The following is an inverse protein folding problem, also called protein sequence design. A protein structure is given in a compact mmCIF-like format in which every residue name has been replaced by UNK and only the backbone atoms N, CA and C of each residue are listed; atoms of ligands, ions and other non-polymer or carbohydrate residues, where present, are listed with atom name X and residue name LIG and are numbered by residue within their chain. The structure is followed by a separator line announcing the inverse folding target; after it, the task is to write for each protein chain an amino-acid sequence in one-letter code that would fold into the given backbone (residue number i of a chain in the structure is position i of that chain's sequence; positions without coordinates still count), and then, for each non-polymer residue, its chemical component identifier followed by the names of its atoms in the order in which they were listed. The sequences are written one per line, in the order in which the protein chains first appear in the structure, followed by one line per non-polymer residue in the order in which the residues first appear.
data_IF_350888266888
#
_entry.id   IF_350888266888
#
_cell.length_a   1.000
_cell.length_b   1.000
_cell.length_c   1.000
_cell.angle_alpha   90.00
_cell.angle_beta   90.00
_cell.angle_gamma   90.00
#
_symmetry.space_group_name_H-M   'P 1'
#
loop_
_entity.id
_entity.type
_entity.pdbx_description
1 polymer ?
#
# COMPACT_ATOMS: atom_id res chain seq x y z
N UNK A 1 -51.88 -5.97 37.86
CA UNK A 1 -51.42 -5.42 36.65
C UNK A 1 -49.83 -6.11 36.19
N UNK A 2 -49.88 -7.31 35.25
CA UNK A 2 -48.09 -7.59 34.65
C UNK A 2 -47.74 -6.40 34.16
N UNK A 3 -46.60 -6.21 34.25
CA UNK A 3 -45.79 -5.64 33.62
C UNK A 3 -45.02 -6.18 32.18
N UNK A 4 -45.56 -6.00 30.79
CA UNK A 4 -45.28 -6.34 30.05
C UNK A 4 -43.47 -6.19 30.34
N UNK A 5 -42.12 -6.72 29.61
CA UNK A 5 -41.25 -6.57 29.67
C UNK A 5 -41.25 -6.54 28.25
N UNK A 6 -41.00 -5.51 26.94
CA UNK A 6 -40.96 -5.47 25.87
C UNK A 6 -39.05 -5.71 25.33
N UNK A 7 -38.76 -6.84 25.46
CA UNK A 7 -37.27 -7.35 24.68
C UNK A 7 -37.29 -6.52 23.49
N UNK A 8 -36.39 -5.66 23.57
CA UNK A 8 -35.50 -5.62 21.85
C UNK A 8 -35.02 -6.16 21.23
N UNK A 9 -35.03 -7.40 20.58
CA UNK A 9 -34.01 -7.58 19.92
C UNK A 9 -32.74 -6.67 18.58
N UNK A 10 -31.73 -6.28 19.34
CA UNK A 10 -31.21 -5.58 18.29
C UNK A 10 -30.26 -6.62 17.38
N UNK A 11 -31.03 -7.01 16.40
CA UNK A 11 -30.36 -7.60 15.28
C UNK A 11 -29.53 -6.57 14.61
N UNK A 12 -27.98 -7.07 14.98
CA UNK A 12 -26.63 -6.41 14.86
C UNK A 12 -26.71 -7.43 12.98
N UNK A 13 -26.71 -6.16 11.90
CA UNK A 13 -27.00 -6.48 10.94
C UNK A 13 -25.19 -6.70 10.99
N UNK A 14 -24.90 -8.01 10.56
CA UNK A 14 -23.50 -7.99 10.14
C UNK A 14 -23.40 -7.47 8.86
N UNK A 15 -22.22 -6.51 8.81
CA UNK A 15 -22.25 -5.76 7.55
C UNK A 15 -21.48 -7.19 6.05
N UNK A 16 -22.06 -7.18 4.98
CA UNK A 16 -21.78 -8.36 4.63
C UNK A 16 -20.28 -8.07 4.29
N UNK A 17 -19.36 -9.46 4.61
CA UNK A 17 -18.30 -9.50 4.91
C UNK A 17 -17.57 -9.41 3.15
N UNK A 18 -16.81 -8.55 3.45
CA UNK A 18 -15.90 -8.54 1.82
C UNK A 18 -15.10 -9.50 1.56
N UNK A 19 -15.24 -10.05 0.26
CA UNK A 19 -15.22 -11.61 0.02
C UNK A 19 -13.62 -11.54 -0.21
N UNK A 20 -13.23 -10.09 -0.88
CA UNK A 20 -10.99 -10.30 -0.89
C UNK A 20 -10.84 -10.74 0.42
N UNK A 21 -11.29 -9.88 1.83
CA UNK A 21 -10.50 -9.64 2.76
C UNK A 21 -10.89 -11.41 3.63
N UNK A 22 -12.04 -11.87 3.62
CA UNK A 22 -12.04 -13.16 3.74
C UNK A 22 -10.91 -13.88 3.22
N UNK A 23 -10.87 -13.62 1.83
CA UNK A 23 -10.31 -14.77 1.09
C UNK A 23 -8.60 -14.86 1.16
N UNK A 24 -8.03 -13.33 1.66
CA UNK A 24 -7.10 -13.44 1.75
C UNK A 24 -6.54 -13.94 3.47
N UNK A 25 -7.87 -13.95 4.44
CA UNK A 25 -7.39 -14.33 6.14
C UNK A 25 -7.85 -15.70 5.78
N UNK A 26 -8.31 -16.43 4.88
CA UNK A 26 -8.54 -17.94 4.62
C UNK A 26 -6.84 -18.27 3.87
N UNK A 27 -5.86 -17.58 3.14
CA UNK A 27 -4.86 -17.69 2.82
C UNK A 27 -3.64 -17.71 3.68
N UNK A 28 -4.31 -17.16 5.35
CA UNK A 28 -2.98 -17.39 5.88
C UNK A 28 -2.31 -15.62 6.23
N UNK A 29 -3.21 -14.62 4.90
CA UNK A 29 -2.40 -13.45 5.30
C UNK A 29 -3.10 -12.30 6.79
N UNK A 30 -2.17 -11.24 7.44
CA UNK A 30 -2.42 -10.95 8.06
C UNK A 30 -2.61 -9.81 7.44
N UNK A 31 -3.90 -8.90 8.86
CA UNK A 31 -4.05 -7.98 8.92
C UNK A 31 -2.97 -6.75 8.99
N UNK A 32 -2.83 -5.90 8.30
CA UNK A 32 -1.57 -5.14 9.41
C UNK A 32 -2.27 -4.28 10.40
N UNK A 33 -3.19 -3.29 10.21
CA UNK A 33 -3.79 -2.50 11.38
C UNK A 33 -3.56 -3.30 13.06
N UNK A 34 -3.66 -4.38 12.90
CA UNK A 34 -4.12 -5.90 13.65
C UNK A 34 -2.73 -6.07 14.36
N UNK A 35 -2.03 -5.84 13.13
CA UNK A 35 -0.47 -6.76 13.90
C UNK A 35 0.63 -5.92 14.23
N UNK A 36 0.09 -4.53 13.78
CA UNK A 36 1.31 -3.25 14.05
C UNK A 36 0.23 -1.81 14.76
N UNK A 37 0.14 -2.01 15.73
CA UNK A 37 -0.46 -0.82 16.73
C UNK A 37 0.48 0.73 16.07
N UNK A 38 -0.37 1.97 15.46
CA UNK A 38 -0.03 2.92 15.25
C UNK A 38 0.73 2.60 14.25
N UNK A 39 0.50 2.41 12.82
CA UNK A 39 0.70 1.64 11.32
C UNK A 39 -0.82 2.66 10.84
N UNK A 40 -1.02 3.35 10.24
CA UNK A 40 -1.93 3.57 9.34
C UNK A 40 -2.50 3.30 8.28
N UNK A 41 -3.52 3.42 7.63
CA UNK A 41 -4.19 2.69 6.86
C UNK A 41 -5.18 3.37 5.78
N UNK A 42 -4.68 3.62 4.51
CA UNK A 42 -5.76 4.31 3.16
C UNK A 42 -5.21 4.14 2.08
N UNK A 43 -6.02 3.15 1.87
CA UNK A 43 -6.31 2.22 0.82
C UNK A 43 -6.88 3.87 -0.35
N UNK A 44 -5.82 3.53 -1.24
CA UNK A 44 -5.74 4.63 -2.35
C UNK A 44 -7.19 3.98 -3.33
N UNK A 45 -6.74 2.91 -3.14
CA UNK A 45 -7.51 2.40 -4.67
C UNK A 45 -9.02 1.99 -4.01
N UNK A 46 -9.57 1.70 -2.80
CA UNK A 46 -10.49 1.73 -2.57
C UNK A 46 -11.41 2.98 -2.05
N UNK A 47 -10.62 4.36 -2.67
CA UNK A 47 -11.16 5.30 -2.53
C UNK A 47 -11.16 6.50 -4.15
N UNK A 48 -11.49 7.64 -3.97
CA UNK A 48 -11.26 8.25 -5.53
C UNK A 48 -10.13 8.64 -5.48
N UNK A 49 -9.14 8.84 -4.87
CA UNK A 49 -7.87 9.79 -4.55
C UNK A 49 -6.60 8.20 -5.23
N UNK A 50 -6.78 8.44 -6.33
CA UNK A 50 -6.01 7.61 -7.48
C UNK A 50 -6.23 7.80 -8.65
N UNK A 51 -5.57 7.30 -10.02
CA UNK A 51 -5.44 7.62 -11.01
C UNK A 51 -6.48 7.38 -12.07
N UNK A 52 -7.21 6.51 -11.32
CA UNK A 52 -8.40 6.32 -11.93
C UNK A 52 -9.56 6.96 -11.61
N UNK A 53 -9.52 7.88 -10.29
CA UNK A 53 -10.71 8.70 -10.16
C UNK A 53 -11.68 7.84 -9.99
N UNK A 54 -11.58 6.71 -9.21
CA UNK A 54 -12.98 5.20 -8.60
C UNK A 54 -12.45 4.85 -7.67
N UNK A 55 -13.47 3.78 -6.81
CA UNK A 55 -13.44 3.44 -5.64
C UNK A 55 -13.23 1.96 -6.62
N UNK A 56 -11.35 1.34 -7.10
CA UNK A 56 -11.48 0.26 -7.63
C UNK A 56 -11.59 -1.09 -6.90
N UNK A 57 -11.65 -0.66 -5.23
CA UNK A 57 -11.59 -2.41 -4.30
C UNK A 57 -12.90 -2.57 -3.81
N UNK A 58 -13.86 -1.75 -4.20
CA UNK A 58 -15.27 -1.77 -4.00
C UNK A 58 -15.42 -2.21 -2.26
N UNK A 59 -15.15 -3.16 -2.02
CA UNK A 59 -15.63 -3.73 -0.59
C UNK A 59 -14.71 -3.73 0.51
N UNK A 60 -12.70 -3.67 -0.33
CA UNK A 60 -11.63 -4.12 0.44
C UNK A 60 -11.48 -2.72 0.92
N UNK A 61 -11.23 -2.93 2.28
CA UNK A 61 -10.97 -1.69 3.33
C UNK A 61 -9.51 -1.85 4.21
N UNK A 62 -9.60 -2.94 3.80
CA UNK A 62 -8.20 -3.47 5.32
C UNK A 62 -6.87 -4.18 4.03
N UNK A 63 -5.87 -3.93 5.06
CA UNK A 63 -4.71 -3.54 4.49
C UNK A 63 -3.85 -5.22 4.39
N UNK A 64 -3.66 -6.26 4.12
CA UNK A 64 -3.38 -7.45 4.45
C UNK A 64 -2.00 -7.54 3.77
N UNK A 65 -1.01 -8.53 3.93
CA UNK A 65 0.42 -8.63 3.71
C UNK A 65 0.46 -10.20 4.15
N UNK A 66 1.24 -10.80 3.59
CA UNK A 66 2.38 -12.41 4.25
C UNK A 66 2.46 -12.28 5.47
N UNK A 67 2.54 -12.71 6.42
CA UNK A 67 3.00 -13.00 8.28
C UNK A 67 4.21 -12.74 7.61
N UNK A 68 5.32 -13.04 7.03
CA UNK A 68 6.84 -12.37 7.67
C UNK A 68 6.80 -11.08 6.58
N UNK A 69 6.10 -10.61 5.83
CA UNK A 69 6.28 -9.14 5.04
C UNK A 69 5.64 -8.43 6.45
N UNK A 70 4.77 -8.91 6.92
CA UNK A 70 4.17 -7.78 8.64
C UNK A 70 5.39 -8.00 9.42
N UNK A 71 6.02 -8.88 9.76
CA UNK A 71 7.16 -8.79 10.10
C UNK A 71 7.81 -7.61 10.24
N UNK A 72 8.58 -7.60 9.04
CA UNK A 72 9.23 -6.57 8.22
C UNK A 72 9.19 -5.27 8.48
N UNK A 73 7.80 -5.26 7.93
CA UNK A 73 7.05 -3.91 7.97
C UNK A 73 6.92 -3.31 9.65
N UNK A 74 6.25 -4.15 10.75
CA UNK A 74 6.70 -4.11 11.99
C UNK A 74 7.96 -3.22 12.28
N UNK A 75 9.53 -3.75 11.57
CA UNK A 75 10.60 -3.33 11.96
C UNK A 75 10.79 -2.08 11.36
N UNK A 76 10.32 -1.70 9.91
CA UNK A 76 10.14 -0.69 9.71
C UNK A 76 9.94 0.57 10.51
N UNK A 77 8.25 0.38 10.98
CA UNK A 77 7.54 1.30 11.94
C UNK A 77 8.41 1.53 13.07
N UNK A 78 8.86 0.40 13.20
CA UNK A 78 9.89 0.69 14.97
C UNK A 78 11.09 1.36 14.71
N UNK A 79 11.45 1.40 13.79
CA UNK A 79 12.79 2.23 13.73
C UNK A 79 12.00 3.46 13.42
N UNK A 80 11.28 3.77 12.26
CA UNK A 80 10.68 5.40 12.20
C UNK A 80 10.10 6.21 13.47
N UNK A 81 9.38 5.16 14.29
CA UNK A 81 9.33 5.72 15.51
C UNK A 81 10.63 6.08 15.88
N UNK A 82 11.43 5.22 16.57
CA UNK A 82 12.35 5.45 17.07
C UNK A 82 13.53 6.56 16.70
N UNK A 83 13.27 6.80 15.39
CA UNK A 83 14.41 7.81 14.76
C UNK A 83 13.69 9.21 14.68
N UNK A 84 12.54 8.70 14.30
CA UNK A 84 11.40 10.49 14.35
C UNK A 84 10.13 10.10 15.16
N UNK A 85 10.22 10.42 16.43
CA UNK A 85 8.68 9.97 17.10
C UNK A 85 7.81 10.52 17.15
N UNK A 86 6.74 9.93 16.74
CA UNK A 86 5.23 10.91 16.14
C UNK A 86 5.14 10.88 14.98
N UNK A 87 6.00 9.81 14.08
CA UNK A 87 5.90 9.64 12.93
C UNK A 87 5.26 8.01 12.48
N UNK A 88 4.40 7.80 11.74
CA UNK A 88 3.60 6.75 11.53
C UNK A 88 4.15 6.51 9.84
N UNK A 89 4.37 4.79 9.50
CA UNK A 89 4.03 4.57 8.39
C UNK A 89 2.71 4.99 7.83
N UNK A 90 2.22 5.51 6.71
CA UNK A 90 0.88 5.58 6.27
C UNK A 90 0.99 4.42 4.95
N UNK A 91 -0.45 3.10 4.96
CA UNK A 91 0.04 2.43 3.50
C UNK A 91 -1.37 2.91 2.90
N UNK A 92 -0.61 3.16 1.31
CA UNK A 92 -1.96 3.41 -0.15
C UNK A 92 -2.02 2.03 -0.53
N UNK A 93 -1.55 1.26 -0.55
CA UNK A 93 -1.90 -0.18 -0.93
C UNK A 93 -0.87 -1.25 -0.59
N UNK A 94 -1.53 -2.54 -0.43
CA UNK A 94 -0.75 -3.72 0.55
C UNK A 94 -0.99 -4.81 -0.59
N UNK A 95 -1.91 -6.27 -0.32
CA UNK A 95 -2.17 -6.77 -1.08
C UNK A 95 -3.29 -6.55 -1.74
N UNK A 96 -2.82 -7.02 -3.41
CA UNK A 96 -4.03 -6.41 -4.25
C UNK A 96 -4.33 -7.77 -5.54
N UNK A 97 -5.58 -8.30 -5.11
CA UNK A 97 -6.20 -9.01 -6.15
C UNK A 97 -5.96 -9.09 -7.67
N UNK A 98 -5.66 -10.14 -8.02
CA UNK A 98 -5.52 -10.05 -9.59
C UNK A 98 -6.26 -9.84 -10.66
N UNK A 99 -7.60 -9.81 -9.92
CA UNK A 99 -8.87 -9.07 -10.55
C UNK A 99 -8.75 -7.28 -10.61
N UNK A 100 -8.32 -7.12 -9.59
CA UNK A 100 -8.40 -5.70 -9.21
C UNK A 100 -6.56 -5.00 -10.07
N UNK A 101 -6.07 -5.80 -10.36
CA UNK A 101 -4.85 -5.52 -11.14
C UNK A 101 -4.96 -5.42 -12.89
N UNK A 102 -5.68 -6.58 -13.43
CA UNK A 102 -6.86 -6.10 -14.53
C UNK A 102 -7.20 -5.00 -14.59
N UNK A 103 -7.97 -4.34 -13.40
CA UNK A 103 -8.85 -3.19 -13.98
C UNK A 103 -7.90 -2.37 -13.83
N UNK A 104 -6.56 -2.11 -13.04
CA UNK A 104 -5.87 -0.98 -12.98
C UNK A 104 -5.03 -1.31 -14.62
N UNK A 105 -4.69 -2.39 -15.00
CA UNK A 105 -4.03 -2.30 -16.12
C UNK A 105 -4.87 -1.36 -17.12
N UNK A 106 -6.22 -2.02 -17.30
CA UNK A 106 -7.22 -1.88 -18.24
C UNK A 106 -7.64 -0.01 -18.81
N UNK A 107 -7.83 -0.24 -17.49
CA UNK A 107 -7.88 1.68 -17.28
C UNK A 107 -6.79 2.65 -18.06
N UNK A 108 -5.68 1.93 -18.96
CA UNK A 108 -4.32 2.69 -19.39
C UNK A 108 -4.66 2.32 -21.03
N UNK A 109 -5.59 2.48 -21.30
CA UNK A 109 -5.73 1.65 -23.17
C UNK A 109 -4.97 2.81 -23.52
N UNK A 110 -4.61 3.52 -23.64
CA UNK A 110 -4.00 4.87 -24.33
C UNK A 110 -2.24 4.47 -24.22
N UNK A 111 -1.55 3.29 -23.72
CA UNK A 111 -0.13 3.12 -23.99
C UNK A 111 -0.17 1.88 -23.99
N UNK A 112 0.77 1.63 -25.27
CA UNK A 112 0.91 0.24 -25.62
C UNK A 112 1.54 -0.41 -23.95
N UNK A 113 1.30 -1.94 -24.21
CA UNK A 113 1.61 -2.81 -23.34
C UNK A 113 3.17 -2.57 -22.91
N UNK A 114 4.33 -2.29 -23.55
CA UNK A 114 5.58 -2.02 -23.03
C UNK A 114 5.45 -0.54 -22.63
N UNK A 115 4.87 0.31 -23.28
CA UNK A 115 4.68 1.65 -21.63
C UNK A 115 4.19 1.77 -20.46
N UNK A 116 2.94 0.94 -20.64
CA UNK A 116 2.03 0.58 -19.62
C UNK A 116 2.76 -0.25 -18.56
N UNK A 117 3.39 -1.02 -18.55
CA UNK A 117 4.65 -1.93 -17.55
C UNK A 117 5.29 -0.70 -16.77
N UNK A 118 5.60 0.15 -17.04
CA UNK A 118 6.28 1.52 -16.55
C UNK A 118 5.50 2.07 -15.08
N UNK A 119 4.24 1.77 -15.09
CA UNK A 119 3.00 2.61 -14.66
C UNK A 119 1.99 1.86 -13.67
N UNK A 120 1.90 0.20 -14.48
CA UNK A 120 0.96 -0.63 -13.26
C UNK A 120 1.82 -2.11 -14.45
N UNK A 121 2.30 -2.49 -13.34
CA UNK A 121 2.61 -4.28 -13.50
C UNK A 121 1.84 -5.31 -14.27
N UNK A 122 2.23 -5.51 -15.91
CA UNK A 122 1.61 -6.52 -16.45
C UNK A 122 0.48 -8.00 -15.71
N UNK A 123 -0.59 -7.81 -15.65
CA UNK A 123 -1.10 -8.87 -15.21
C UNK A 123 -0.94 -10.45 -15.43
N UNK A 124 -0.55 -10.57 -16.69
CA UNK A 124 -0.09 -11.69 -17.00
C UNK A 124 1.12 -12.66 -16.21
N UNK A 125 2.03 -11.36 -15.64
CA UNK A 125 3.00 -11.42 -15.26
C UNK A 125 3.49 -11.60 -13.41
N UNK A 126 1.80 -11.22 -13.19
CA UNK A 126 1.33 -10.71 -11.75
C UNK A 126 2.40 -9.55 -11.19
N UNK A 127 1.74 -8.92 -10.31
CA UNK A 127 2.72 -7.78 -9.34
C UNK A 127 3.22 -8.22 -8.68
N UNK A 128 3.87 -7.85 -8.12
CA UNK A 128 4.43 -8.64 -6.28
C UNK A 128 3.14 -7.95 -5.27
N UNK A 129 2.42 -7.49 -5.48
CA UNK A 129 1.29 -6.62 -4.18
C UNK A 129 0.08 -8.38 -4.96
N UNK A 130 0.27 -8.88 -5.92
CA UNK A 130 -0.45 -9.92 -6.19
C UNK A 130 -0.54 -11.32 -5.17
N UNK A 131 1.02 -10.81 -4.53
CA UNK A 131 1.39 -12.45 -3.77
C UNK A 131 1.31 -12.16 -2.38
N UNK A 132 1.02 -10.60 -2.11
CA UNK A 132 0.90 -9.76 -0.84
C UNK A 132 2.77 -9.52 -0.36
N UNK A 133 3.21 -9.32 -1.36
CA UNK A 133 4.78 -9.49 -1.08
C UNK A 133 5.47 -7.90 -1.44
N UNK A 134 4.28 -6.94 -1.50
CA UNK A 134 5.24 -5.73 -1.36
C UNK A 134 3.90 -4.35 -1.20
N UNK A 135 4.28 -3.52 -0.80
CA UNK A 135 3.69 -2.22 -0.05
C UNK A 135 3.75 -1.14 -0.36
N UNK A 136 2.94 -0.03 -0.97
CA UNK A 136 2.72 1.28 -1.25
C UNK A 136 2.62 1.95 0.22
N UNK A 137 3.34 3.15 0.26
CA UNK A 137 3.27 3.67 1.40
C UNK A 137 3.58 5.11 1.08
N UNK A 138 3.42 5.69 2.61
CA UNK A 138 4.25 6.98 3.01
C UNK A 138 4.71 7.44 4.80
N UNK A 139 5.25 8.21 4.95
CA UNK A 139 5.03 8.64 6.12
C UNK A 139 4.05 9.75 6.61
N UNK A 140 3.54 9.62 7.80
CA UNK A 140 2.52 10.67 8.08
C UNK A 140 3.32 10.92 9.11
N UNK A 141 2.71 12.37 9.69
CA UNK A 141 2.84 13.15 11.32
C UNK A 141 2.11 12.48 12.25
N UNK A 142 2.23 13.04 13.42
CA UNK A 142 1.53 12.90 14.31
C UNK A 142 0.52 13.24 14.39
N UNK A 143 -0.51 13.96 13.73
CA UNK A 143 -1.66 13.75 13.41
C UNK A 143 -2.41 12.91 12.07
N UNK A 144 -1.32 12.19 11.78
CA UNK A 144 -1.90 11.26 10.53
C UNK A 144 -2.02 12.07 9.12
N UNK A 145 -1.11 13.22 9.10
CA UNK A 145 -1.17 14.24 8.00
C UNK A 145 -0.23 13.57 7.05
N UNK A 146 0.10 13.13 5.93
CA UNK A 146 0.91 12.58 4.74
C UNK A 146 2.04 13.89 4.98
N UNK A 147 3.28 13.59 5.19
CA UNK A 147 4.55 14.29 5.06
C UNK A 147 4.69 14.35 3.07
N UNK A 148 5.14 15.55 2.59
CA UNK A 148 4.79 15.97 1.31
C UNK A 148 6.33 15.34 0.49
N UNK A 149 5.67 14.90 -0.32
CA UNK A 149 7.19 13.84 -1.30
C UNK A 149 7.12 14.49 -2.06
N UNK A 150 6.84 15.75 -2.81
CA UNK A 150 7.18 16.36 -4.24
C UNK A 150 6.49 15.80 -5.29
N UNK A 151 5.69 14.56 -5.10
CA UNK A 151 4.24 14.12 -5.92
C UNK A 151 3.30 13.71 -5.13
N UNK A 152 1.91 13.68 -5.61
CA UNK A 152 1.10 12.46 -5.10
C UNK A 152 1.39 10.88 -5.73
N UNK A 153 0.95 9.86 -4.66
CA UNK A 153 0.80 8.40 -5.12
C UNK A 153 0.41 8.56 -6.71
N UNK A 154 0.85 7.59 -7.28
CA UNK A 154 0.47 6.88 -8.67
C UNK A 154 0.78 8.41 -9.44
N UNK A 155 1.55 9.05 -9.68
CA UNK A 155 2.03 10.38 -10.22
C UNK A 155 2.76 9.59 -11.44
N UNK A 156 2.43 9.59 -12.54
CA UNK A 156 3.41 9.09 -13.58
C UNK A 156 4.14 10.15 -14.19
N UNK A 157 5.32 10.19 -13.89
CA UNK A 157 6.65 10.42 -14.68
C UNK A 157 7.76 10.29 -13.71
N UNK A 158 8.98 10.92 -14.34
CA UNK A 158 10.19 11.24 -14.00
C UNK A 158 10.02 11.77 -12.12
N UNK A 159 9.47 12.52 -11.73
CA UNK A 159 9.25 13.58 -10.78
C UNK A 159 9.03 12.54 -9.51
N UNK A 160 8.55 11.12 -9.32
CA UNK A 160 8.32 10.01 -8.73
C UNK A 160 9.62 9.27 -8.94
N UNK A 161 10.27 9.46 -9.71
CA UNK A 161 11.41 8.47 -9.61
C UNK A 161 12.72 8.76 -8.50
N UNK A 162 13.06 7.65 -7.75
CA UNK A 162 13.85 7.45 -6.90
C UNK A 162 15.74 7.48 -7.81
N UNK A 163 15.49 7.02 -8.52
CA UNK A 163 16.31 6.78 -9.57
C UNK A 163 16.92 8.78 -10.22
N UNK A 164 15.74 9.52 -10.19
CA UNK A 164 16.01 11.20 -10.68
C UNK A 164 16.47 11.78 -9.82
N UNK A 165 16.01 11.44 -8.50
CA UNK A 165 15.63 12.42 -7.07
C UNK A 165 17.01 13.47 -6.94
N UNK A 166 18.22 12.59 -7.53
CA UNK A 166 19.60 14.16 -7.16
C UNK A 166 19.79 14.60 -8.02
N UNK A 167 19.06 14.64 -9.22
CA UNK A 167 19.15 15.47 -10.33
C UNK A 167 17.80 16.69 -10.48
N UNK A 168 16.84 15.80 -10.11
CA UNK A 168 15.73 17.04 -9.58
C UNK A 168 15.58 17.66 -8.53
N UNK A 169 16.64 17.40 -7.63
CA UNK A 169 16.83 18.15 -6.33
C UNK A 169 18.57 19.44 -6.76
N UNK A 170 18.73 19.28 -7.66
CA UNK A 170 20.28 19.82 -8.06
C UNK A 170 19.50 20.83 -9.01
N UNK A 171 18.48 20.44 -10.11
CA UNK A 171 18.02 21.50 -10.75
C UNK A 171 16.60 22.31 -10.33
N UNK A 172 16.46 22.37 -8.81
CA UNK A 172 15.61 22.76 -8.38
C UNK A 172 13.94 22.22 -8.62
N UNK A 173 14.03 21.35 -9.06
CA UNK A 173 12.67 20.42 -9.35
C UNK A 173 11.80 19.62 -8.11
N UNK A 174 12.50 19.09 -7.82
CA UNK A 174 12.24 18.27 -5.72
C UNK A 174 12.58 19.39 -4.99
N UNK A 175 11.76 19.54 -4.18
CA UNK A 175 12.00 20.54 -2.91
C UNK A 175 13.08 19.84 -2.05
N UNK A 176 13.99 20.11 -1.57
CA UNK A 176 14.85 19.75 -0.63
C UNK A 176 13.94 18.79 0.77
N UNK A 177 12.87 19.85 0.99
CA UNK A 177 11.77 18.77 2.64
C UNK A 177 11.41 17.74 1.62
N UNK A 178 10.84 17.58 0.47
CA UNK A 178 10.25 16.35 -0.23
C UNK A 178 11.35 14.93 -0.44
N UNK A 179 12.73 15.42 -1.11
CA UNK A 179 13.69 14.78 -0.77
C UNK A 179 13.92 14.29 0.80
N UNK A 180 14.05 15.04 1.80
CA UNK A 180 13.89 14.45 2.85
C UNK A 180 13.27 13.49 3.11
N UNK A 181 11.67 13.63 2.83
CA UNK A 181 10.83 13.04 3.46
C UNK A 181 10.98 11.73 2.98
N UNK A 182 11.35 11.37 1.42
CA UNK A 182 11.41 10.28 0.74
C UNK A 182 12.99 9.28 1.25
N UNK A 183 14.02 10.42 1.99
CA UNK A 183 14.70 9.54 2.39
C UNK A 183 14.71 8.75 3.64
N UNK A 184 14.06 9.57 4.74
CA UNK A 184 12.83 9.40 6.08
C UNK A 184 12.19 7.81 5.61
N UNK A 185 11.19 7.76 4.85
CA UNK A 185 10.90 6.67 4.64
C UNK A 185 11.34 5.33 3.90
N UNK A 186 12.48 5.71 2.97
CA UNK A 186 13.76 5.06 2.46
C UNK A 186 14.38 4.38 3.39
N UNK A 187 15.19 4.79 4.18
CA UNK A 187 15.55 4.65 5.44
C UNK A 187 14.57 3.46 6.31
N UNK A 188 13.96 3.80 6.78
CA UNK A 188 13.06 2.96 7.52
C UNK A 188 12.55 1.93 6.88
N UNK A 189 12.02 1.51 5.75
CA UNK A 189 11.40 0.33 4.62
C UNK A 189 12.79 -0.33 4.09
N UNK A 190 14.27 0.14 4.12
CA UNK A 190 15.54 -0.78 4.30
C UNK A 190 15.81 -1.27 5.78
N UNK A 191 15.77 -0.80 6.61
CA UNK A 191 15.73 -1.10 7.86
C UNK A 191 14.77 -2.16 8.28
N UNK A 192 13.61 -2.70 7.46
CA UNK A 192 12.78 -3.93 7.87
C UNK A 192 12.75 -4.30 6.47
N UNK A 193 13.98 -4.37 6.14
CA UNK A 193 13.91 -5.34 4.84
C UNK A 193 13.18 -5.49 3.57
N UNK A 194 12.75 -3.92 2.96
CA UNK A 194 12.26 -4.09 1.71
C UNK A 194 13.57 -3.38 1.29
N UNK A 195 13.03 -3.21 -0.44
CA UNK A 195 14.07 -2.99 -1.70
C UNK A 195 13.15 -2.19 -2.22
N UNK A 196 13.34 -0.95 -1.76
CA UNK A 196 12.85 0.40 -3.43
C UNK A 196 13.15 -0.43 -4.50
N UNK A 197 12.34 0.31 -5.69
CA UNK A 197 12.42 0.14 -6.75
C UNK A 197 12.62 1.92 -7.27
N UNK A 198 13.07 1.33 -8.87
CA UNK A 198 13.60 3.26 -9.23
C UNK A 198 12.45 4.30 -9.52
N UNK A 199 11.61 3.31 -10.21
CA UNK A 199 10.47 4.59 -10.82
C UNK A 199 8.92 4.90 -9.99
N UNK A 200 9.54 4.12 -8.30
CA UNK A 200 7.80 4.63 -7.40
C UNK A 200 8.75 4.99 -6.50
N UNK A 201 8.95 6.00 -5.37
CA UNK A 201 8.91 6.43 -4.34
C UNK A 201 8.35 6.01 -3.35
N UNK A 202 7.49 5.73 -3.24
CA UNK A 202 6.40 4.87 -2.90
C UNK A 202 6.06 3.19 -2.33
N UNK A 203 7.06 2.50 -3.19
CA UNK A 203 6.66 1.05 -3.73
C UNK A 203 7.84 0.42 -3.10
N UNK A 204 7.73 -0.16 -2.55
CA UNK A 204 9.00 -0.95 -1.25
C UNK A 204 8.45 -3.07 -1.62
N UNK A 205 9.23 -3.71 -2.37
CA UNK A 205 9.29 -5.42 -2.35
C UNK A 205 9.75 -5.99 -1.31
N UNK A 206 9.49 -7.19 -0.66
CA UNK A 206 9.83 -7.58 0.78
C UNK A 206 10.80 -8.44 0.30
N UNK A 207 10.41 -8.93 -1.55
CA UNK A 207 11.19 -10.39 -2.26
C UNK A 207 11.38 -10.15 -3.28
N UNK A 208 11.96 -10.71 -4.14
CA UNK A 208 12.38 -10.92 -6.05
C UNK A 208 11.13 -11.11 -5.85
N UNK A 209 10.38 -10.05 -7.27
CA UNK A 209 9.33 -11.19 -8.42
C UNK A 209 9.68 -12.71 -8.16
N UNK A 210 10.90 -13.09 -8.50
CA UNK A 210 11.35 -14.85 -8.49
C UNK A 210 10.81 -15.42 -7.41
N UNK A 211 10.95 -15.15 -5.94
CA UNK A 211 10.94 -15.12 -4.61
C UNK A 211 9.50 -15.17 -4.22
N UNK A 212 9.07 -13.90 -4.40
CA UNK A 212 7.16 -14.14 -4.11
C UNK A 212 6.40 -15.12 -5.11
N UNK A 213 6.93 -15.55 -6.32
CA UNK A 213 6.33 -16.35 -6.94
C UNK A 213 6.49 -18.05 -6.59
N UNK A 214 7.65 -17.79 -6.11
CA UNK A 214 7.80 -19.50 -5.44
C UNK A 214 7.51 -19.45 -4.31
N UNK A 215 7.11 -18.83 -3.17
CA UNK A 215 7.04 -18.26 -1.72
C UNK A 215 5.23 -18.58 -1.77
N UNK A 216 4.47 -17.69 -2.48
CA UNK A 216 3.33 -17.24 -2.54
C UNK A 216 2.38 -17.85 -3.67
N UNK A 217 0.86 -18.23 -3.43
CA UNK A 217 -0.02 -18.11 -4.39
C UNK A 217 -0.35 -16.62 -4.71
N UNK A 218 -0.91 -16.78 -5.71
CA UNK A 218 -1.46 -15.13 -6.49
C UNK A 218 -2.93 -15.16 -6.01
N UNK A 219 -3.03 -14.23 -5.38
CA UNK A 219 -4.17 -13.96 -4.87
C UNK A 219 -5.21 -13.52 -5.98
N UNK A 220 -6.64 -14.36 -5.98
CA UNK A 220 -7.62 -13.91 -7.42
C UNK A 220 -8.09 -12.95 -6.79
#
# INVERSE_FOLDING_TARGET
MPLLFLVFFLRILSEPSCVYEKTMAQQGLVEIQQAIPGILVELKYATTDNFMHKNVYGCLQKAYLQKEVVARLKKAQDYLSASHPGYHLLIYDATRPLSKQWDLWNALPQYSPKVRSNYVANPAEHSIHNYGSAVDLTVADEQGRPLDMGTPFDFFGEMAYPSREKALLASGKLKKEAYRNRLILRKAMIHGGFMPIEYEWWHFNAFSRAEAKRRFAVLK
#
